data_IF_636158758701
#
_entry.id   IF_636158758701
#
_cell.length_a   1.000
_cell.length_b   1.000
_cell.length_c   1.000
_cell.angle_alpha   90.00
_cell.angle_beta   90.00
_cell.angle_gamma   90.00
#
_symmetry.space_group_name_H-M   'P 1'
#
loop_
_entity.id
_entity.type
_entity.pdbx_description
1 polymer ?
#
# COMPACT_ATOMS: atom_id res chain seq x y z
N UNK A 1 -34.92 -49.30 -16.08
CA UNK A 1 -34.52 -47.77 -17.24
C UNK A 1 -33.89 -47.01 -16.17
N UNK A 2 -34.53 -46.79 -15.16
CA UNK A 2 -34.10 -45.23 -13.77
C UNK A 2 -33.35 -45.04 -13.65
N UNK A 3 -32.35 -46.21 -13.05
CA UNK A 3 -31.16 -46.17 -12.06
C UNK A 3 -29.78 -46.08 -13.23
N UNK A 4 -29.75 -46.54 -14.19
CA UNK A 4 -28.68 -46.14 -14.54
C UNK A 4 -28.64 -44.54 -15.28
N UNK A 5 -29.60 -43.90 -15.44
CA UNK A 5 -29.64 -42.26 -15.88
C UNK A 5 -29.23 -42.03 -14.58
N UNK A 6 -29.54 -42.08 -13.40
CA UNK A 6 -29.64 -41.29 -12.34
C UNK A 6 -28.23 -41.65 -12.05
N UNK A 7 -27.49 -42.94 -12.16
CA UNK A 7 -25.85 -42.86 -11.15
C UNK A 7 -25.15 -42.70 -12.68
N UNK A 8 -25.32 -42.20 -14.14
CA UNK A 8 -24.85 -41.21 -14.65
C UNK A 8 -24.56 -39.90 -15.09
N UNK A 9 -25.70 -39.64 -14.36
CA UNK A 9 -25.51 -37.89 -14.09
C UNK A 9 -25.20 -37.92 -12.32
N UNK A 10 -25.08 -38.93 -11.80
CA UNK A 10 -24.26 -38.25 -10.10
C UNK A 10 -22.46 -38.17 -10.36
N UNK A 11 -22.60 -39.23 -11.86
CA UNK A 11 -20.75 -39.19 -11.84
C UNK A 11 -20.09 -38.46 -12.60
N UNK A 12 -20.78 -38.03 -13.64
CA UNK A 12 -21.03 -36.59 -14.38
C UNK A 12 -20.86 -35.14 -13.65
N UNK A 13 -21.78 -35.02 -12.21
CA UNK A 13 -22.07 -33.99 -11.44
C UNK A 13 -20.27 -34.03 -10.41
N UNK A 14 -20.10 -34.98 -9.99
CA UNK A 14 -18.86 -35.29 -9.40
C UNK A 14 -17.63 -34.81 -10.41
N UNK A 15 -17.46 -35.49 -11.52
CA UNK A 15 -16.28 -35.15 -12.28
C UNK A 15 -16.43 -33.99 -12.29
N UNK A 16 -17.68 -33.12 -12.85
CA UNK A 16 -17.43 -31.62 -12.78
C UNK A 16 -17.25 -30.76 -11.55
N UNK A 17 -17.89 -31.05 -10.62
CA UNK A 17 -17.16 -30.36 -9.43
C UNK A 17 -15.44 -30.74 -9.11
N UNK A 18 -15.30 -32.01 -9.23
CA UNK A 18 -13.45 -32.22 -9.15
C UNK A 18 -12.56 -31.40 -9.88
N UNK A 19 -12.99 -31.59 -11.71
CA UNK A 19 -12.57 -30.65 -13.03
C UNK A 19 -12.67 -29.17 -12.18
N UNK A 20 -13.59 -28.74 -11.50
CA UNK A 20 -13.41 -27.61 -11.46
C UNK A 20 -12.65 -27.08 -9.93
N UNK A 21 -12.63 -27.96 -8.78
CA UNK A 21 -11.90 -28.21 -7.98
C UNK A 21 -10.66 -27.94 -8.46
N UNK A 22 -9.89 -28.80 -9.30
CA UNK A 22 -8.34 -29.08 -9.51
C UNK A 22 -8.08 -28.25 -10.44
N UNK A 23 -9.21 -27.73 -11.18
CA UNK A 23 -8.75 -26.17 -12.11
C UNK A 23 -8.55 -24.69 -11.02
N UNK A 24 -9.11 -24.69 -10.53
CA UNK A 24 -9.36 -23.96 -9.27
C UNK A 24 -8.18 -23.83 -8.37
N UNK A 25 -7.99 -24.69 -8.09
CA UNK A 25 -6.57 -25.38 -7.50
C UNK A 25 -5.10 -24.86 -7.84
N UNK A 26 -5.49 -25.94 -9.38
CA UNK A 26 -4.20 -25.68 -10.10
C UNK A 26 -4.02 -24.35 -10.96
N UNK A 27 -4.93 -23.53 -11.01
CA UNK A 27 -4.65 -22.00 -11.74
C UNK A 27 -4.71 -20.66 -10.13
N UNK A 28 -4.60 -21.39 -9.06
CA UNK A 28 -4.78 -20.49 -7.79
C UNK A 28 -2.86 -20.62 -7.33
N UNK A 29 -2.89 -18.95 -7.73
CA UNK A 29 -1.41 -18.61 -7.40
C UNK A 29 -1.27 -19.29 -5.71
N UNK A 30 0.00 -19.82 -6.03
CA UNK A 30 0.64 -20.69 -5.04
C UNK A 30 0.95 -20.06 -3.42
N UNK A 31 -0.57 -19.44 -2.91
CA UNK A 31 -0.57 -19.29 -1.44
C UNK A 31 -0.96 -20.30 -0.41
N UNK A 32 0.11 -19.86 0.38
CA UNK A 32 0.35 -20.64 1.81
C UNK A 32 -1.34 -21.06 2.60
N UNK A 33 -2.16 -19.86 2.61
CA UNK A 33 -3.12 -19.81 3.16
C UNK A 33 -4.02 -18.53 2.56
N UNK A 34 -5.49 -18.60 2.66
CA UNK A 34 -6.51 -17.48 1.99
C UNK A 34 -7.01 -16.86 3.57
N UNK A 35 -7.13 -15.36 3.75
CA UNK A 35 -7.38 -14.89 4.73
C UNK A 35 -9.11 -14.22 4.01
N UNK A 36 -9.73 -14.25 4.62
CA UNK A 36 -11.37 -13.67 4.29
C UNK A 36 -10.80 -12.06 5.55
N UNK A 37 -10.67 -11.21 4.91
CA UNK A 37 -10.89 -9.58 5.92
C UNK A 37 -12.12 -9.59 5.72
N UNK A 38 -13.22 -9.28 4.97
CA UNK A 38 -14.52 -9.47 4.17
C UNK A 38 -14.96 -8.08 3.82
N UNK A 39 -15.84 -7.21 4.34
CA UNK A 39 -16.19 -6.17 4.78
C UNK A 39 -16.84 -5.27 3.41
N UNK A 40 -17.41 -4.29 3.17
CA UNK A 40 -17.69 -3.87 1.88
C UNK A 40 -17.47 -3.95 0.42
N UNK A 41 -15.77 -4.37 0.70
CA UNK A 41 -15.43 -5.35 -0.97
C UNK A 41 -15.08 -6.57 -0.78
N UNK A 42 -15.57 -7.17 0.08
CA UNK A 42 -15.18 -8.63 0.00
C UNK A 42 -14.07 -8.94 0.22
N UNK A 43 -13.12 -8.02 0.82
CA UNK A 43 -11.56 -8.31 0.93
C UNK A 43 -10.99 -9.85 1.14
N UNK A 44 -9.98 -10.26 0.59
CA UNK A 44 -9.36 -11.79 0.80
C UNK A 44 -7.72 -11.01 0.61
N UNK A 45 -7.13 -12.09 1.72
CA UNK A 45 -5.73 -12.14 1.31
C UNK A 45 -5.56 -13.45 1.30
N UNK A 46 -4.42 -13.34 0.10
CA UNK A 46 -3.25 -14.68 0.13
C UNK A 46 -2.29 -14.67 0.25
N UNK A 47 -1.59 -15.21 1.27
CA UNK A 47 -0.57 -15.03 1.65
C UNK A 47 0.89 -15.93 0.99
N UNK A 48 1.41 -15.23 0.60
CA UNK A 48 2.82 -16.45 -0.21
C UNK A 48 3.57 -16.50 0.84
N UNK A 49 3.79 -16.18 1.62
CA UNK A 49 5.37 -16.11 2.40
C UNK A 49 5.66 -15.32 3.83
N UNK A 50 6.99 -14.39 3.80
CA UNK A 50 7.19 -14.10 4.82
C UNK A 50 8.18 -12.99 4.40
N UNK A 51 8.55 -11.84 4.55
CA UNK A 51 9.90 -11.10 4.18
C UNK A 51 10.93 -11.03 5.71
N UNK A 52 12.10 -10.59 5.31
CA UNK A 52 13.07 -10.93 5.93
C UNK A 52 12.94 -10.31 7.50
N UNK A 53 11.67 -9.41 7.56
CA UNK A 53 11.91 -8.86 8.82
C UNK A 53 11.02 -9.43 9.65
N UNK A 54 9.84 -10.74 8.90
CA UNK A 54 9.52 -12.20 9.57
C UNK A 54 7.32 -11.22 9.62
N UNK A 55 7.18 -10.29 8.60
CA UNK A 55 5.95 -9.79 8.54
C UNK A 55 5.36 -10.86 7.07
N UNK A 56 4.18 -11.48 7.43
CA UNK A 56 3.41 -12.14 6.22
C UNK A 56 3.57 -11.07 5.33
N UNK A 57 3.55 -11.60 3.74
CA UNK A 57 3.59 -10.97 2.61
C UNK A 57 2.51 -11.81 1.39
N UNK A 58 2.13 -11.09 0.45
CA UNK A 58 1.22 -12.03 -0.22
C UNK A 58 0.48 -11.54 -1.37
N UNK A 59 -0.86 -11.42 -1.58
CA UNK A 59 -1.62 -10.65 -2.77
C UNK A 59 -3.19 -10.37 -1.67
N UNK A 60 -3.64 -9.09 -2.04
CA UNK A 60 -4.80 -8.64 -0.97
C UNK A 60 -5.55 -8.66 -2.41
N UNK A 61 -6.81 -8.76 -2.69
CA UNK A 61 -7.83 -9.04 -3.72
C UNK A 61 -9.19 -8.55 -3.08
N UNK A 62 -9.75 -7.74 -3.90
CA UNK A 62 -11.12 -6.62 -3.64
C UNK A 62 -12.13 -6.84 -4.88
N UNK A 63 -13.12 -6.38 -4.40
CA UNK A 63 -14.37 -5.92 -5.57
C UNK A 63 -15.16 -4.73 -5.19
N UNK A 64 -14.36 -3.87 -6.13
CA UNK A 64 -14.97 -2.43 -6.08
C UNK A 64 -15.79 -2.21 -7.52
N UNK A 65 -16.84 -1.24 -7.70
CA UNK A 65 -17.41 -1.31 -8.81
C UNK A 65 -17.74 -2.03 -10.00
N UNK A 66 -17.55 -3.21 -9.57
CA UNK A 66 -18.09 -4.08 -10.24
C UNK A 66 -17.22 -4.74 -10.72
N UNK A 67 -15.54 -4.47 -10.23
CA UNK A 67 -14.32 -5.20 -10.76
C UNK A 67 -13.03 -5.52 -9.24
N UNK A 68 -12.69 -6.79 -10.19
CA UNK A 68 -11.64 -7.37 -8.65
C UNK A 68 -10.62 -6.76 -9.25
N UNK A 69 -10.27 -6.29 -7.88
CA UNK A 69 -9.10 -5.53 -8.02
C UNK A 69 -7.69 -6.63 -7.32
N UNK A 70 -6.35 -6.03 -7.61
CA UNK A 70 -5.56 -7.00 -6.97
C UNK A 70 -4.07 -6.15 -6.65
N UNK A 71 -3.48 -6.12 -5.24
CA UNK A 71 -2.81 -5.30 -4.98
C UNK A 71 -1.61 -6.35 -4.29
N UNK A 72 -0.26 -5.73 -3.64
CA UNK A 72 0.20 -6.19 -2.87
C UNK A 72 0.13 -6.15 -1.81
N UNK A 73 0.17 -6.77 -0.40
CA UNK A 73 -0.26 -6.96 1.07
C UNK A 73 1.39 -7.44 1.83
N UNK A 74 1.48 -6.34 2.85
CA UNK A 74 2.16 -6.87 3.99
C UNK A 74 1.98 -6.75 4.74
N UNK A 75 1.74 -7.66 6.14
CA UNK A 75 1.32 -7.49 7.74
C UNK A 75 2.03 -6.87 7.91
N UNK A 76 2.95 -5.81 7.85
CA UNK A 76 3.49 -4.53 9.13
C UNK A 76 2.56 -3.84 8.93
N UNK A 77 1.82 -3.62 7.74
CA UNK A 77 0.70 -2.42 7.69
C UNK A 77 -0.78 -3.11 8.77
N UNK A 78 -1.08 -4.03 9.22
CA UNK A 78 -2.03 -4.71 9.27
C UNK A 78 -2.92 -3.78 10.42
N UNK A 79 -1.91 -3.66 11.56
CA UNK A 79 -2.45 -2.43 12.46
C UNK A 79 -2.96 -1.18 12.36
N UNK A 80 -2.67 -0.73 11.58
CA UNK A 80 -2.97 0.74 11.26
C UNK A 80 -3.97 0.47 10.18
N UNK A 81 -4.51 -0.47 8.86
CA UNK A 81 -5.41 -0.68 8.47
C UNK A 81 -6.41 -0.95 9.00
N UNK A 82 -6.88 -1.77 10.41
CA UNK A 82 -7.30 -1.92 11.38
C UNK A 82 -7.91 -0.64 11.85
N UNK A 83 -6.82 0.11 12.49
CA UNK A 83 -6.75 1.65 12.98
C UNK A 83 -7.75 2.76 12.31
N UNK A 84 -6.91 2.58 10.73
CA UNK A 84 -7.84 3.77 9.49
C UNK A 84 -9.37 2.79 9.42
N UNK A 85 -9.55 1.70 9.43
CA UNK A 85 -10.99 1.33 9.34
C UNK A 85 -12.12 1.67 10.12
N UNK A 86 -11.71 1.73 11.69
CA UNK A 86 -12.39 2.21 11.91
C UNK A 86 -12.36 3.37 12.74
N UNK A 87 -11.18 4.43 12.42
CA UNK A 87 -11.65 5.52 13.06
C UNK A 87 -11.37 6.57 12.38
N UNK A 88 -11.57 6.15 10.77
CA UNK A 88 -11.42 7.48 9.80
C UNK A 88 -12.73 7.80 9.07
N UNK A 89 -13.52 8.85 8.77
CA UNK A 89 -14.56 8.54 7.88
C UNK A 89 -14.84 8.14 6.75
N UNK A 90 -15.98 7.28 6.37
CA UNK A 90 -15.72 6.18 5.17
C UNK A 90 -15.24 7.15 3.95
N UNK A 91 -15.46 8.22 3.90
CA UNK A 91 -14.93 9.08 2.77
C UNK A 91 -13.57 9.94 2.80
N UNK A 92 -12.75 9.14 3.87
CA UNK A 92 -11.46 9.84 3.97
C UNK A 92 -10.64 9.34 2.66
N UNK A 93 -9.89 10.39 2.19
CA UNK A 93 -9.19 10.22 1.65
C UNK A 93 -7.23 10.22 1.47
N UNK A 94 -6.54 9.35 1.42
CA UNK A 94 -5.01 9.25 2.50
C UNK A 94 -4.42 9.82 0.77
N UNK A 95 -3.44 10.20 0.98
CA UNK A 95 -2.07 10.40 0.48
C UNK A 95 -0.92 9.60 0.70
N UNK A 96 -0.56 8.26 0.33
CA UNK A 96 0.49 7.71 0.48
C UNK A 96 1.19 7.15 -0.71
N UNK A 97 2.52 6.49 -1.02
CA UNK A 97 3.16 5.85 -1.74
C UNK A 97 2.00 4.57 -2.23
N UNK A 98 2.38 4.71 -3.08
CA UNK A 98 1.04 3.57 -4.31
C UNK A 98 1.38 2.26 -4.05
N UNK A 99 2.20 1.83 -3.70
CA UNK A 99 2.38 0.34 -2.81
C UNK A 99 1.39 -0.46 -1.87
N UNK A 100 1.14 0.94 -1.25
CA UNK A 100 0.14 0.79 -0.43
C UNK A 100 -1.24 1.07 -0.31
N UNK A 101 -2.03 1.47 -1.61
CA UNK A 101 -3.16 2.12 -2.10
C UNK A 101 -4.31 1.17 -2.16
N UNK A 102 -3.67 0.30 -2.74
CA UNK A 102 -4.82 -1.29 -2.63
C UNK A 102 -5.32 -1.56 -1.54
N UNK A 103 -4.38 -1.30 -0.17
CA UNK A 103 -4.42 -1.69 1.00
C UNK A 103 -5.15 -1.01 1.94
N UNK A 104 -5.31 -0.07 1.31
CA UNK A 104 -6.05 1.08 2.05
C UNK A 104 -7.57 1.34 1.56
N UNK A 105 -7.51 0.95 0.25
CA UNK A 105 -9.08 0.90 -0.45
C UNK A 105 -9.81 -0.38 -0.40
N UNK A 106 -9.25 -1.47 -0.48
CA UNK A 106 -9.43 -3.09 -0.08
C UNK A 106 -9.88 -3.30 1.25
N UNK A 107 -9.04 -3.34 2.11
CA UNK A 107 -8.86 -3.67 2.99
C UNK A 107 -9.36 -2.73 4.34
N UNK A 108 -8.78 -1.22 4.28
CA UNK A 108 -9.51 -0.15 5.33
C UNK A 108 -10.16 0.59 4.78
N UNK A 109 -11.03 0.24 3.34
CA UNK A 109 -12.27 0.80 3.18
C UNK A 109 -12.35 2.32 2.87
N UNK A 110 -10.98 2.92 2.90
CA UNK A 110 -10.98 4.37 2.49
C UNK A 110 -10.38 4.33 0.88
N UNK A 111 -10.12 5.52 0.64
CA UNK A 111 -9.92 5.94 -0.73
C UNK A 111 -8.47 6.38 -0.67
N UNK A 112 -7.94 6.27 -1.57
CA UNK A 112 -6.03 6.35 -1.96
C UNK A 112 -5.78 7.34 -3.24
N UNK A 113 -4.96 8.25 -3.12
CA UNK A 113 -4.79 9.40 -4.01
C UNK A 113 -3.93 8.60 -4.77
N UNK A 114 -2.91 7.45 -4.65
CA UNK A 114 -2.85 6.73 -5.97
C UNK A 114 -2.61 5.31 -4.94
N UNK A 115 -2.96 4.17 -6.15
CA UNK A 115 -2.85 3.10 -5.59
C UNK A 115 -1.80 1.85 -6.81
N UNK A 116 -1.48 2.53 -7.38
CA UNK A 116 -0.80 1.79 -8.60
C UNK A 116 0.38 2.80 -9.45
N UNK A 117 1.74 2.14 -9.65
CA UNK A 117 2.63 3.30 -10.34
C UNK A 117 2.04 3.62 -11.45
N UNK A 118 2.66 4.91 -12.36
CA UNK A 118 2.43 5.40 -13.57
C UNK A 118 3.06 4.27 -14.55
N UNK A 119 3.34 3.93 -15.66
CA UNK A 119 4.24 3.31 -16.64
C UNK A 119 5.49 4.23 -16.26
N UNK A 120 5.75 5.55 -16.02
CA UNK A 120 7.10 5.81 -16.03
C UNK A 120 7.82 5.49 -14.78
N UNK A 121 7.23 5.21 -13.95
CA UNK A 121 7.36 4.66 -12.59
C UNK A 121 7.89 3.06 -12.42
N UNK A 122 7.12 2.17 -13.77
CA UNK A 122 7.91 1.09 -13.58
C UNK A 122 9.28 0.92 -13.48
N UNK A 123 10.09 1.42 -13.88
CA UNK A 123 11.69 1.60 -13.22
C UNK A 123 11.96 1.35 -12.02
N UNK A 124 10.96 1.52 -11.12
CA UNK A 124 11.00 1.24 -9.79
C UNK A 124 10.34 -0.18 -9.07
N UNK A 125 10.00 -0.71 -10.30
CA UNK A 125 8.87 -1.84 -9.62
C UNK A 125 9.55 -3.14 -9.89
N UNK A 126 9.84 -3.94 -9.28
CA UNK A 126 10.55 -5.47 -8.88
C UNK A 126 9.62 -6.57 -10.10
N UNK A 127 8.72 -6.58 -9.91
CA UNK A 127 7.45 -7.35 -10.89
C UNK A 127 6.36 -6.40 -11.31
N UNK A 128 6.71 -6.41 -13.15
CA UNK A 128 5.33 -5.75 -13.51
C UNK A 128 4.30 -6.50 -14.04
N UNK A 129 4.26 -8.05 -14.15
CA UNK A 129 3.83 -8.78 -14.75
C UNK A 129 2.13 -9.08 -14.63
N UNK A 130 2.23 -8.45 -13.38
CA UNK A 130 0.60 -8.30 -12.71
C UNK A 130 0.15 -7.19 -12.64
N UNK A 131 0.84 -5.69 -13.25
CA UNK A 131 0.07 -4.72 -13.52
C UNK A 131 -0.91 -4.43 -14.18
N UNK A 132 -2.20 -4.37 -14.26
CA UNK A 132 -2.90 -4.18 -14.69
C UNK A 132 -3.93 -2.56 -15.51
N UNK A 133 -3.17 -2.04 -14.40
CA UNK A 133 -3.77 -0.18 -13.70
C UNK A 133 -3.05 0.39 -13.30
N UNK A 134 -2.89 1.48 -13.83
CA UNK A 134 -2.16 2.59 -13.71
C UNK A 134 -2.14 3.72 -13.08
N UNK A 135 -1.91 4.62 -12.14
CA UNK A 135 -2.15 6.01 -11.87
C UNK A 135 -1.51 6.78 -13.02
N UNK A 136 -1.58 8.11 -13.41
CA UNK A 136 -0.62 8.88 -14.13
C UNK A 136 -0.24 9.26 -13.49
N UNK A 137 0.97 9.74 -14.25
CA UNK A 137 2.30 10.21 -13.94
C UNK A 137 2.66 11.15 -12.79
N UNK A 138 1.74 12.48 -13.34
CA UNK A 138 1.36 13.62 -12.54
C UNK A 138 0.73 13.25 -11.22
N UNK A 139 0.20 12.52 -10.68
CA UNK A 139 -0.56 12.31 -9.02
C UNK A 139 1.18 11.24 -8.52
N UNK A 140 1.57 10.82 -9.40
CA UNK A 140 3.03 10.02 -8.56
C UNK A 140 4.12 11.46 -8.60
N UNK A 141 4.05 12.39 -9.27
CA UNK A 141 5.49 13.35 -8.99
C UNK A 141 4.62 14.25 -7.97
N UNK A 142 3.07 14.37 -7.59
CA UNK A 142 2.82 15.37 -6.84
C UNK A 142 2.74 14.37 -5.82
N UNK A 143 2.41 13.24 -5.26
CA UNK A 143 2.32 12.56 -3.76
C UNK A 143 4.05 13.02 -3.37
N UNK A 144 5.12 12.39 -4.29
CA UNK A 144 6.16 12.47 -4.40
C UNK A 144 6.65 13.77 -3.93
N UNK A 145 6.47 14.95 -4.38
CA UNK A 145 6.70 16.47 -3.91
C UNK A 145 6.03 16.96 -2.72
N UNK A 146 4.66 15.93 -2.44
CA UNK A 146 4.32 16.21 -1.36
C UNK A 146 4.70 15.59 0.41
N UNK A 147 5.57 14.52 0.15
CA UNK A 147 6.53 13.68 0.60
C UNK A 147 7.88 14.09 0.87
N UNK A 148 8.21 15.16 0.24
CA UNK A 148 9.70 15.40 0.34
C UNK A 148 10.03 17.10 0.12
N UNK A 149 8.69 17.71 0.14
CA UNK A 149 9.19 19.29 0.29
C UNK A 149 9.37 19.50 1.78
N UNK A 150 10.10 20.48 1.83
CA UNK A 150 10.51 21.27 3.21
C UNK A 150 9.64 22.46 3.90
N UNK A 151 8.33 22.87 2.77
CA UNK A 151 7.33 23.72 3.16
C UNK A 151 6.26 22.74 3.21
N UNK A 152 5.54 22.81 4.29
CA UNK A 152 4.28 21.58 4.65
C UNK A 152 3.19 22.71 3.81
N UNK A 153 3.35 24.02 3.53
CA UNK A 153 1.82 24.44 2.60
C UNK A 153 2.34 23.63 0.99
N UNK A 154 3.57 23.29 0.94
CA UNK A 154 3.43 22.74 -0.70
C UNK A 154 2.55 21.35 -0.02
N UNK A 155 3.33 20.43 0.55
CA UNK A 155 2.22 19.21 1.11
C UNK A 155 0.92 19.65 1.11
N UNK A 156 0.45 20.41 2.01
CA UNK A 156 -0.99 20.57 2.14
C UNK A 156 -1.72 21.56 0.81
N UNK A 157 -1.21 22.06 -0.25
CA UNK A 157 -2.21 22.38 -1.42
C UNK A 157 -1.83 20.98 -2.14
N UNK A 158 -1.49 20.53 -2.43
CA UNK A 158 -1.16 18.69 -3.20
C UNK A 158 -2.52 17.72 -1.95
N UNK A 159 -2.38 18.23 -0.95
CA UNK A 159 -3.35 17.48 -0.55
C UNK A 159 -4.97 17.55 -0.52
N UNK A 160 -4.70 19.02 -0.43
CA UNK A 160 -6.19 19.63 -1.13
C UNK A 160 -6.42 19.68 -2.62
N UNK A 161 -5.46 19.81 -3.44
CA UNK A 161 -5.55 18.98 -5.04
C UNK A 161 -6.41 17.93 -4.68
N UNK A 162 -5.93 16.66 -3.92
CA UNK A 162 -7.02 15.37 -4.48
C UNK A 162 -7.66 15.18 -3.33
N UNK A 163 -8.09 16.91 -2.51
CA UNK A 163 -9.11 16.05 -1.22
C UNK A 163 -8.60 15.64 -0.39
N UNK A 164 -7.39 14.62 0.02
CA UNK A 164 -7.05 14.51 1.04
C UNK A 164 -6.82 14.84 1.85
N UNK A 165 -7.60 13.89 3.14
CA UNK A 165 -7.59 14.48 4.53
C UNK A 165 -6.44 13.56 5.64
N UNK A 166 -5.85 12.70 5.17
CA UNK A 166 -4.90 12.28 6.01
C UNK A 166 -3.89 12.26 5.15
N UNK A 167 -2.65 11.74 5.59
CA UNK A 167 -1.69 10.92 4.78
C UNK A 167 -0.58 10.01 5.77
N UNK A 168 -0.70 8.85 5.08
CA UNK A 168 0.39 7.91 5.75
C UNK A 168 1.86 7.78 5.52
N UNK A 169 2.47 7.48 5.80
CA UNK A 169 4.16 7.01 5.57
C UNK A 169 4.85 6.15 6.37
N UNK A 170 5.36 5.22 5.64
CA UNK A 170 5.65 3.77 6.39
C UNK A 170 7.11 4.23 6.76
N UNK A 171 7.72 3.48 7.43
CA UNK A 171 9.46 3.55 7.78
C UNK A 171 10.03 3.49 6.44
N UNK A 172 9.66 2.21 5.55
CA UNK A 172 10.08 2.05 4.43
C UNK A 172 9.79 2.81 2.96
N UNK A 173 9.03 3.86 3.60
CA UNK A 173 9.39 5.12 2.57
C UNK A 173 10.56 6.17 2.84
N UNK A 174 10.99 5.97 3.95
CA UNK A 174 12.50 6.67 4.16
C UNK A 174 13.02 5.84 4.55
N UNK A 175 13.59 4.63 4.32
CA UNK A 175 14.62 3.89 3.63
C UNK A 175 14.71 3.01 2.39
N UNK A 176 13.90 1.61 2.64
CA UNK A 176 14.27 1.22 0.83
C UNK A 176 13.68 2.04 -0.36
N UNK A 177 12.93 2.67 -0.33
CA UNK A 177 11.96 3.53 -0.61
C UNK A 177 12.05 4.94 -1.22
N UNK A 178 12.72 5.55 -0.21
CA UNK A 178 13.03 7.02 -0.44
C UNK A 178 14.14 7.23 -1.12
N UNK A 179 14.96 6.39 -1.68
CA UNK A 179 15.45 7.18 -3.48
C UNK A 179 14.48 7.21 -4.33
N UNK A 180 13.59 6.67 -4.80
CA UNK A 180 12.56 6.53 -5.55
C UNK A 180 11.57 7.73 -5.89
N UNK A 181 11.31 8.35 -4.34
CA UNK A 181 10.25 8.89 -4.45
C UNK A 181 10.81 10.69 -4.26
N UNK A 182 12.11 10.46 -3.74
CA UNK A 182 12.92 11.60 -4.21
C UNK A 182 12.89 11.98 -5.88
N UNK A 183 13.73 10.91 -6.25
CA UNK A 183 13.50 10.84 -7.57
C UNK A 183 12.36 11.32 -8.58
N UNK A 184 11.26 10.37 -8.20
CA UNK A 184 10.05 11.16 -8.81
C UNK A 184 9.61 12.32 -8.78
N UNK A 185 10.37 13.34 -7.30
CA UNK A 185 9.93 14.69 -6.73
C UNK A 185 11.25 15.28 -8.11
N UNK A 186 11.74 15.14 -8.86
CA UNK A 186 13.43 15.67 -9.29
C UNK A 186 13.94 15.89 -8.05
N UNK A 187 14.38 15.38 -7.42
CA UNK A 187 15.40 15.18 -6.14
C UNK A 187 16.84 14.62 -6.24
N UNK A 188 17.51 14.69 -6.22
CA UNK A 188 18.55 13.87 -6.04
C UNK A 188 18.60 13.30 -4.39
N UNK A 189 18.07 11.98 -4.02
CA UNK A 189 18.11 11.60 -2.45
C UNK A 189 19.52 12.01 -1.89
N UNK A 190 20.50 11.37 -2.85
CA UNK A 190 22.30 12.11 -2.17
C UNK A 190 22.19 12.87 -1.13
N UNK A 191 21.56 14.45 -1.83
CA UNK A 191 22.17 15.61 -1.32
C UNK A 191 21.15 15.25 0.15
N UNK A 192 20.12 14.81 0.78
CA UNK A 192 19.30 14.28 1.57
C UNK A 192 20.09 13.22 2.86
N UNK A 193 21.35 13.08 2.26
CA UNK A 193 21.78 11.72 3.10
C UNK A 193 23.03 12.55 4.16
N UNK A 194 23.45 11.55 5.27
CA UNK A 194 24.51 11.78 5.92
C UNK A 194 25.97 10.89 5.29
N UNK A 195 26.67 11.60 4.91
CA UNK A 195 27.78 10.80 4.02
C UNK A 195 28.34 9.34 4.41
N UNK A 196 28.21 9.27 5.89
CA UNK A 196 28.21 8.39 6.99
C UNK A 196 27.01 7.15 6.94
N UNK A 197 26.40 7.34 5.65
CA UNK A 197 24.94 5.96 6.07
C UNK A 197 25.49 4.16 6.04
N UNK A 198 25.57 3.93 7.07
CA UNK A 198 25.50 2.64 7.58
C UNK A 198 24.37 1.86 7.52
N UNK A 199 23.83 0.63 7.27
CA UNK A 199 23.31 -0.14 7.18
C UNK A 199 22.92 -0.40 9.11
N UNK A 200 21.49 0.10 9.05
CA UNK A 200 20.91 -0.12 10.68
C UNK A 200 19.74 -1.17 10.87
N UNK A 201 19.63 -1.57 12.13
CA UNK A 201 19.00 -2.68 12.59
C UNK A 201 17.54 -1.86 12.92
N UNK A 202 17.38 -0.55 12.86
CA UNK A 202 16.46 0.23 13.13
C UNK A 202 15.30 0.13 11.89
N UNK A 203 14.01 0.33 12.55
CA UNK A 203 12.87 0.51 11.45
C UNK A 203 12.78 1.46 10.48
N UNK A 204 13.51 2.48 11.09
CA UNK A 204 13.72 3.82 10.99
C UNK A 204 14.95 4.82 11.34
N UNK A 205 16.04 4.89 11.13
CA UNK A 205 17.40 5.64 11.50
C UNK A 205 17.25 6.83 10.97
N UNK A 206 17.01 7.80 11.90
CA UNK A 206 17.20 9.27 11.79
C UNK A 206 18.17 9.63 11.76
N UNK A 207 19.10 9.59 12.03
CA UNK A 207 20.77 9.91 11.55
C UNK A 207 21.53 9.80 10.25
N UNK A 208 20.32 9.06 9.34
CA UNK A 208 20.64 8.52 8.48
C UNK A 208 20.86 9.29 7.22
N UNK A 209 19.49 10.35 7.64
CA UNK A 209 19.65 12.19 7.18
C UNK A 209 19.80 13.25 7.85
N UNK A 210 21.03 13.84 6.57
CA UNK A 210 21.76 15.21 6.62
C UNK A 210 20.74 16.21 7.40
N UNK A 211 21.35 17.40 7.53
CA UNK A 211 20.57 18.77 7.99
C UNK A 211 19.15 19.37 7.38
N UNK A 212 19.30 18.77 5.56
CA UNK A 212 18.86 19.23 4.58
C UNK A 212 17.65 18.12 4.83
N UNK A 213 18.18 16.69 4.78
CA UNK A 213 17.03 15.46 4.64
C UNK A 213 15.97 15.94 5.91
N UNK A 214 16.11 16.34 6.99
CA UNK A 214 15.69 16.53 8.42
C UNK A 214 14.30 17.44 8.24
N UNK A 215 14.36 18.60 7.24
CA UNK A 215 13.59 18.92 6.67
C UNK A 215 12.17 18.71 6.14
N UNK A 216 12.48 17.67 5.75
CA UNK A 216 11.58 17.15 4.50
C UNK A 216 10.27 16.60 5.51
N UNK A 217 9.47 16.95 4.60
CA UNK A 217 7.79 16.23 5.04
C UNK A 217 7.51 14.86 5.63
N UNK A 218 8.15 13.83 4.87
CA UNK A 218 8.46 12.49 5.00
C UNK A 218 9.26 12.05 6.36
N UNK A 219 10.50 13.12 6.27
CA UNK A 219 11.25 12.55 7.88
C UNK A 219 10.66 13.09 8.99
N UNK A 220 9.96 14.14 8.80
CA UNK A 220 9.12 15.06 9.66
C UNK A 220 8.21 13.92 10.80
N UNK A 221 7.17 13.63 9.43
CA UNK A 221 6.27 12.59 9.51
C UNK A 221 7.07 11.25 10.61
N UNK A 222 7.65 10.84 9.92
CA UNK A 222 8.41 9.49 10.41
C UNK A 222 8.76 9.63 12.09
N UNK A 223 9.36 10.73 12.07
CA UNK A 223 10.14 10.75 13.47
C UNK A 223 8.90 11.53 14.54
N UNK A 224 7.53 11.56 13.84
CA UNK A 224 6.66 12.35 14.99
C UNK A 224 6.74 13.69 15.25
N UNK A 225 7.31 14.45 14.33
CA UNK A 225 7.30 16.16 14.62
C UNK A 225 5.92 16.68 14.25
N UNK A 226 6.04 17.76 14.93
CA UNK A 226 5.04 18.35 14.72
C UNK A 226 5.08 19.69 13.48
N UNK A 227 3.97 19.09 12.73
CA UNK A 227 4.04 19.96 11.40
C UNK A 227 2.72 21.19 11.33
N UNK A 228 3.13 22.03 10.68
CA UNK A 228 1.87 23.17 10.72
C UNK A 228 0.47 22.43 10.11
N UNK A 229 -0.51 22.63 9.86
CA UNK A 229 -1.57 21.92 9.26
C UNK A 229 -1.99 20.57 9.46
N UNK A 230 -1.33 19.83 9.91
CA UNK A 230 -1.00 18.07 10.13
C UNK A 230 -1.03 18.28 11.96
N UNK A 231 -1.66 16.72 11.99
CA UNK A 231 -1.83 16.07 13.31
C UNK A 231 -1.71 14.93 13.26
N UNK A 232 -0.76 14.24 14.27
CA UNK A 232 -0.75 12.87 14.17
C UNK A 232 -1.68 12.07 15.35
N UNK A 233 -2.54 10.87 14.24
CA UNK A 233 -3.59 10.31 14.70
C UNK A 233 -3.50 9.26 14.97
N UNK A 234 -1.71 8.47 14.41
CA UNK A 234 -1.65 7.24 14.94
C UNK A 234 -0.32 6.69 14.55
N UNK A 235 0.45 6.12 15.40
CA UNK A 235 2.15 5.60 15.10
C UNK A 235 2.16 4.38 15.65
N UNK A 236 2.84 3.54 14.97
CA UNK A 236 3.01 2.32 15.83
C UNK A 236 4.65 2.29 15.26
N UNK A 237 5.44 1.37 14.98
CA UNK A 237 6.78 1.20 14.72
C UNK A 237 7.20 1.48 13.35
N UNK A 238 6.54 0.79 12.29
CA UNK A 238 6.47 0.74 11.08
C UNK A 238 5.37 1.83 10.00
N UNK A 239 4.62 2.51 10.68
CA UNK A 239 3.24 3.31 10.29
C UNK A 239 3.48 4.59 10.86
N UNK A 240 2.86 6.23 10.27
CA UNK A 240 2.57 7.14 10.65
C UNK A 240 1.34 7.60 10.34
N UNK A 241 0.98 8.29 10.44
CA UNK A 241 -0.64 9.05 10.42
C UNK A 241 -0.79 10.19 10.58
N UNK A 242 -0.90 11.25 10.05
CA UNK A 242 -1.42 12.69 10.20
C UNK A 242 -2.71 12.63 9.16
N UNK A 243 -3.61 13.32 10.28
CA UNK A 243 -4.72 14.20 9.71
C UNK A 243 -4.52 15.95 9.09
N UNK A 244 -5.01 16.15 8.02
CA UNK A 244 -5.22 17.51 7.53
C UNK A 244 -6.01 18.19 8.47
N UNK A 245 -5.62 19.02 9.39
CA UNK A 245 -6.16 20.30 9.96
C UNK A 245 -7.20 20.78 8.45
N UNK A 246 -8.25 21.27 9.01
CA UNK A 246 -9.45 22.20 7.85
C UNK A 246 -8.53 23.36 7.89
#
# INVERSE_FOLDING_TARGET
MAGKHFLILAIAAILTVAVISVHVFMLSPGFIRIEYVGGKYECKVGITGVDSRGFEVGSLFYYKDGVEHKGYFNAYLRSALDWIKGNTPENAIFLNWWDYGHMIVGYAERESVIKNPSQEALISVKDTGQLKEFNSHEMIVDVAKALTTTNENEALEIMRKYNATYILVTAEDGKGKAYWIFNFAELNFTNYLNQSWQPSNLTFDPNQYNALGKRTVIYRILVGAEIQGLTQVYYDENVRIYKRLS
#
